data_IF_397339801382
#
_entry.id   IF_397339801382
#
_cell.length_a   1.000
_cell.length_b   1.000
_cell.length_c   1.000
_cell.angle_alpha   90.00
_cell.angle_beta   90.00
_cell.angle_gamma   90.00
#
_symmetry.space_group_name_H-M   'P 1'
#
loop_
_entity.id
_entity.type
_entity.pdbx_description
1 polymer ?
#
# COMPACT_ATOMS: atom_id res chain seq x y z
N UNK A 1 -6.93 63.35 69.09
CA UNK A 1 -5.50 62.48 69.26
C UNK A 1 -6.17 61.20 69.64
N UNK A 2 -6.15 60.04 68.70
CA UNK A 2 -5.33 59.69 67.78
C UNK A 2 -5.99 58.92 66.77
N UNK A 3 -5.81 58.70 65.55
CA UNK A 3 -6.32 57.71 64.35
C UNK A 3 -5.57 56.52 64.61
N UNK A 4 -6.47 55.65 64.36
CA UNK A 4 -5.65 54.07 63.43
C UNK A 4 -6.34 53.97 63.38
N UNK A 5 -6.08 53.51 61.82
CA UNK A 5 -6.22 52.64 60.71
C UNK A 5 -6.18 51.29 60.39
N UNK A 6 -6.38 50.50 60.42
CA UNK A 6 -6.11 49.08 60.54
C UNK A 6 -6.45 48.85 59.00
N UNK A 7 -5.46 48.65 58.20
CA UNK A 7 -5.66 48.36 56.86
C UNK A 7 -5.22 47.03 57.00
N UNK A 8 -6.37 45.80 56.43
CA UNK A 8 -6.51 44.22 56.67
C UNK A 8 -6.27 44.12 54.74
N UNK A 9 -5.31 43.43 54.39
CA UNK A 9 -4.61 43.12 53.38
C UNK A 9 -5.00 42.05 53.32
N UNK A 10 -6.32 42.16 52.57
CA UNK A 10 -6.88 40.58 51.23
C UNK A 10 -5.61 39.93 50.77
N UNK A 11 -5.28 38.55 51.12
CA UNK A 11 -4.71 37.80 50.33
C UNK A 11 -5.74 36.84 49.35
N UNK A 12 -5.75 37.75 48.33
CA UNK A 12 -6.22 36.32 46.75
C UNK A 12 -5.57 35.51 46.76
N UNK A 13 -5.46 34.44 46.82
CA UNK A 13 -4.90 33.16 46.81
C UNK A 13 -5.35 32.95 45.19
N UNK A 14 -4.27 33.22 44.51
CA UNK A 14 -4.53 32.83 43.01
C UNK A 14 -4.32 31.05 43.17
N UNK A 15 -5.52 30.75 42.91
CA UNK A 15 -5.01 28.88 42.77
C UNK A 15 -4.67 28.84 41.33
N UNK A 16 -3.96 28.84 40.99
CA UNK A 16 -3.18 28.51 39.80
C UNK A 16 -4.37 27.17 38.99
N UNK A 17 -5.23 27.71 38.28
CA UNK A 17 -6.02 26.98 37.53
C UNK A 17 -5.11 25.77 36.21
N UNK A 18 -5.13 24.49 37.42
CA UNK A 18 -4.36 23.58 36.61
C UNK A 18 -5.10 22.94 35.44
N UNK A 19 -4.28 23.91 34.37
CA UNK A 19 -4.91 23.72 33.47
C UNK A 19 -4.49 21.96 32.77
N UNK A 20 -5.64 21.27 32.23
CA UNK A 20 -5.66 19.94 31.97
C UNK A 20 -4.53 19.51 31.06
N UNK A 21 -3.58 18.88 31.66
CA UNK A 21 -2.42 18.19 30.63
C UNK A 21 -3.28 17.68 29.26
N UNK A 22 -2.84 18.00 28.14
CA UNK A 22 -3.46 17.50 27.27
C UNK A 22 -3.21 15.57 27.04
N UNK A 23 -3.52 14.72 26.74
CA UNK A 23 -3.36 13.31 26.75
C UNK A 23 -3.03 13.11 25.09
N UNK A 24 -2.72 13.56 24.07
CA UNK A 24 -1.95 13.74 22.74
C UNK A 24 -0.44 13.60 22.57
N UNK A 25 0.07 12.77 22.22
CA UNK A 25 1.81 12.75 22.04
C UNK A 25 2.19 11.52 22.46
N UNK A 26 3.36 11.40 22.46
CA UNK A 26 3.99 9.91 22.54
C UNK A 26 4.03 9.69 24.07
N UNK A 27 3.99 8.56 24.77
CA UNK A 27 3.70 7.83 25.94
C UNK A 27 4.87 6.39 26.29
N UNK A 28 5.35 6.55 27.00
CA UNK A 28 6.15 5.11 27.17
C UNK A 28 6.24 4.56 28.61
N UNK A 29 6.00 3.28 29.10
CA UNK A 29 5.85 2.75 30.22
C UNK A 29 5.95 1.22 30.32
N UNK A 30 4.57 1.21 30.96
CA UNK A 30 3.99 -0.30 31.67
C UNK A 30 3.30 -0.59 31.18
N UNK A 31 2.36 -1.56 30.44
CA UNK A 31 0.83 -2.50 31.08
C UNK A 31 1.22 -3.44 31.70
N UNK A 32 0.57 -3.57 33.14
CA UNK A 32 1.26 -5.15 33.61
C UNK A 32 2.47 -4.73 33.57
N UNK A 33 3.37 -6.13 33.42
CA UNK A 33 4.62 -6.35 33.46
C UNK A 33 5.40 -6.16 32.35
N UNK A 34 4.69 -5.70 30.77
CA UNK A 34 4.85 -5.58 29.42
C UNK A 34 5.23 -4.03 29.46
N UNK A 35 6.31 -4.06 28.59
CA UNK A 35 7.14 -2.69 28.23
C UNK A 35 5.69 -1.83 26.93
N UNK A 36 5.72 -0.73 26.88
CA UNK A 36 4.58 -0.55 26.28
C UNK A 36 5.01 0.97 25.86
N UNK A 37 5.06 1.35 24.17
CA UNK A 37 5.11 2.62 23.73
C UNK A 37 3.30 2.97 23.20
N UNK A 38 2.94 3.77 23.47
CA UNK A 38 1.00 4.83 23.07
C UNK A 38 1.39 5.58 22.63
N UNK A 39 0.96 6.23 22.06
CA UNK A 39 0.91 7.71 21.26
C UNK A 39 -0.98 7.66 21.16
N UNK A 40 -1.24 8.89 21.77
CA UNK A 40 -2.73 9.65 21.10
C UNK A 40 -2.33 10.83 20.10
N UNK A 41 -3.05 10.80 19.53
CA UNK A 41 -3.55 11.91 18.19
C UNK A 41 -4.58 13.02 19.23
N UNK A 42 -4.20 14.30 18.51
CA UNK A 42 -4.54 15.31 18.78
C UNK A 42 -5.99 15.99 18.48
N UNK A 43 -6.10 15.79 17.18
CA UNK A 43 -7.29 16.47 16.26
C UNK A 43 -7.70 15.04 15.16
N UNK A 44 -7.47 14.05 15.42
CA UNK A 44 -8.52 12.75 14.35
C UNK A 44 -9.84 12.76 14.87
N UNK A 45 -10.56 13.05 13.71
CA UNK A 45 -12.16 12.97 13.51
C UNK A 45 -12.76 11.93 14.38
N UNK A 46 -11.88 10.90 14.87
CA UNK A 46 -12.23 10.05 15.44
C UNK A 46 -11.63 9.86 16.49
N UNK A 47 -10.58 10.50 17.27
CA UNK A 47 -10.35 10.44 18.99
C UNK A 47 -9.77 8.94 18.76
N UNK A 48 -8.28 9.17 17.56
CA UNK A 48 -7.49 7.60 17.97
C UNK A 48 -6.10 7.90 18.53
N UNK A 49 -6.19 6.49 19.13
CA UNK A 49 -4.32 6.36 19.57
C UNK A 49 -4.16 4.94 18.85
N UNK A 50 -2.55 4.92 19.17
CA UNK A 50 -2.02 3.43 18.94
C UNK A 50 -1.08 2.66 20.12
N UNK A 51 -0.86 1.65 19.91
CA UNK A 51 0.09 1.38 20.95
C UNK A 51 0.66 -0.05 20.35
N UNK A 52 1.72 -0.11 20.85
CA UNK A 52 2.72 -1.25 20.60
C UNK A 52 4.00 -2.11 22.24
N UNK A 53 3.69 -3.38 21.87
CA UNK A 53 4.61 -3.88 22.86
C UNK A 53 6.05 -3.72 22.36
N UNK A 54 6.70 -3.19 23.03
CA UNK A 54 8.26 -2.98 22.59
C UNK A 54 9.22 -4.06 22.37
N UNK A 55 8.88 -5.13 22.98
CA UNK A 55 9.50 -6.45 22.95
C UNK A 55 8.97 -7.03 21.47
N UNK A 56 8.01 -6.63 20.99
CA UNK A 56 7.05 -7.48 19.79
C UNK A 56 6.21 -5.93 18.97
N UNK A 57 7.38 -5.13 18.57
CA UNK A 57 6.58 -3.93 17.91
C UNK A 57 5.08 -4.48 16.87
N UNK A 58 4.01 -4.85 17.51
CA UNK A 58 3.30 -4.62 16.44
C UNK A 58 1.99 -4.19 16.78
N UNK A 59 2.07 -2.67 15.97
CA UNK A 59 0.89 -1.48 16.26
C UNK A 59 -0.56 -2.09 16.80
N UNK A 60 -1.13 -1.55 17.64
CA UNK A 60 -2.60 -1.90 17.57
C UNK A 60 -3.50 -0.49 17.59
N UNK A 61 -4.27 -0.16 16.84
CA UNK A 61 -5.06 0.94 16.98
C UNK A 61 -6.21 0.92 18.24
N UNK A 62 -6.41 2.05 19.19
CA UNK A 62 -7.17 2.26 20.31
C UNK A 62 -7.79 3.33 19.53
N UNK A 63 -9.19 3.05 20.00
CA UNK A 63 -10.41 4.20 20.04
C UNK A 63 -11.07 4.40 21.11
N UNK A 64 -11.50 5.83 21.08
CA UNK A 64 -12.35 6.38 22.54
C UNK A 64 -13.77 6.04 22.08
N UNK A 65 -14.35 5.23 22.88
CA UNK A 65 -15.68 4.77 23.13
C UNK A 65 -16.27 5.00 24.30
N UNK A 66 -17.32 5.67 24.63
CA UNK A 66 -17.99 6.15 25.89
C UNK A 66 -16.90 6.49 27.18
N UNK A 67 -16.03 6.71 26.71
CA UNK A 67 -14.66 7.50 27.76
C UNK A 67 -13.71 6.40 28.38
N UNK A 68 -13.85 5.54 27.19
CA UNK A 68 -13.07 4.45 27.02
C UNK A 68 -12.21 4.15 25.65
N UNK A 69 -10.64 3.70 26.14
CA UNK A 69 -9.87 3.61 24.81
C UNK A 69 -9.75 1.89 24.13
N UNK A 70 -10.77 1.90 23.41
CA UNK A 70 -11.15 0.45 23.33
C UNK A 70 -9.80 0.11 22.04
N UNK A 71 -9.39 -1.44 22.28
CA UNK A 71 -8.53 -2.32 20.92
C UNK A 71 -9.39 -2.53 19.92
N UNK A 72 -8.87 -2.68 18.41
CA UNK A 72 -9.83 -3.20 17.56
C UNK A 72 -9.75 -4.09 17.21
N UNK A 73 -8.79 -4.13 18.01
CA UNK A 73 -8.02 -5.90 17.86
C UNK A 73 -9.52 -7.06 18.53
N UNK A 74 -9.90 -6.51 19.75
CA UNK A 74 -10.89 -6.67 20.26
C UNK A 74 -10.48 -7.43 21.68
N UNK A 75 -9.50 -6.98 21.87
CA UNK A 75 -8.46 -7.62 23.28
C UNK A 75 -8.85 -7.10 24.11
N UNK A 76 -9.57 -5.52 24.90
CA UNK A 76 -9.75 -5.32 25.65
C UNK A 76 -9.89 -3.45 25.48
N UNK A 77 -9.94 -2.84 26.61
CA UNK A 77 -9.97 -1.75 26.41
C UNK A 77 -9.36 -0.94 28.14
N UNK A 78 -8.76 0.41 27.92
CA UNK A 78 -7.87 0.86 28.63
C UNK A 78 -9.14 2.05 29.03
N UNK A 79 -8.95 2.25 30.41
CA UNK A 79 -9.43 3.35 31.30
C UNK A 79 -8.33 3.79 32.15
N UNK A 80 -8.47 5.10 31.36
CA UNK A 80 -7.11 6.42 31.68
C UNK A 80 -7.56 7.39 32.60
N UNK A 81 -6.85 7.39 33.49
CA UNK A 81 -7.19 8.51 34.61
C UNK A 81 -6.79 9.72 33.66
N UNK A 82 -6.50 11.38 34.10
CA UNK A 82 -6.54 12.31 33.84
C UNK A 82 -4.85 12.83 33.61
N UNK A 83 -3.65 12.74 32.61
CA UNK A 83 -2.29 13.42 32.55
C UNK A 83 -2.41 14.18 33.88
N UNK A 84 -1.66 14.23 34.44
CA UNK A 84 -0.59 14.73 35.94
C UNK A 84 0.70 14.79 35.39
N UNK A 85 1.02 16.19 35.13
CA UNK A 85 2.14 16.73 33.55
C UNK A 85 2.27 15.92 32.73
N UNK A 86 3.27 15.31 32.47
CA UNK A 86 3.95 14.40 31.91
C UNK A 86 4.09 12.28 32.61
N UNK A 87 3.15 12.40 33.75
CA UNK A 87 2.37 10.87 33.86
C UNK A 87 1.36 10.76 33.61
N UNK A 88 0.92 9.19 32.96
CA UNK A 88 -0.41 9.14 32.91
C UNK A 88 -0.54 7.90 33.67
N UNK A 89 -1.74 7.27 34.59
CA UNK A 89 -1.74 6.09 34.87
C UNK A 89 -3.01 5.45 34.66
N UNK A 90 -3.66 4.53 34.83
CA UNK A 90 -4.62 3.84 34.46
C UNK A 90 -4.89 2.12 34.32
N UNK A 91 -5.65 1.59 33.79
CA UNK A 91 -6.26 0.08 33.93
C UNK A 91 -6.51 -0.55 32.67
N UNK A 92 -6.20 -1.51 31.80
CA UNK A 92 -6.49 -2.29 31.10
C UNK A 92 -7.47 -3.72 31.41
N UNK A 93 -8.04 -3.43 30.45
CA UNK A 93 -9.26 -5.01 31.11
C UNK A 93 -9.25 -5.48 29.42
N UNK A 94 -9.06 -6.80 30.15
CA UNK A 94 -9.21 -7.64 28.95
C UNK A 94 -10.31 -8.30 28.44
N UNK A 95 -10.69 -8.79 27.52
CA UNK A 95 -12.16 -9.47 27.22
C UNK A 95 -12.34 -10.82 27.97
N UNK A 96 -10.91 -11.51 28.09
CA UNK A 96 -10.64 -12.73 29.06
C UNK A 96 -9.71 -12.58 30.32
N UNK A 97 -9.76 -11.65 30.60
CA UNK A 97 -8.64 -10.81 31.77
C UNK A 97 -9.64 -11.07 33.43
N UNK A 98 -9.93 -12.18 34.30
CA UNK A 98 -10.45 -11.76 34.93
C UNK A 98 -9.79 -10.37 36.36
N UNK A 99 -8.87 -10.10 35.94
CA UNK A 99 -8.16 -9.17 36.65
C UNK A 99 -7.61 -7.95 35.54
N UNK A 100 -7.87 -6.70 36.12
CA UNK A 100 -7.38 -5.38 35.61
C UNK A 100 -5.39 -5.11 35.88
N UNK A 101 -5.20 -5.08 34.42
CA UNK A 101 -3.39 -4.91 34.14
C UNK A 101 -3.08 -3.47 34.53
N UNK A 102 -2.54 -3.22 35.73
CA UNK A 102 -1.84 -1.43 35.82
C UNK A 102 -1.65 -1.00 34.72
N UNK A 103 -1.45 -0.25 34.58
CA UNK A 103 -0.43 1.13 33.14
C UNK A 103 -0.35 2.03 33.89
N UNK A 104 1.25 2.71 33.67
CA UNK A 104 1.82 3.67 33.86
C UNK A 104 2.53 4.07 32.85
N UNK A 105 3.00 5.07 32.65
CA UNK A 105 3.39 5.38 31.32
C UNK A 105 4.28 7.04 32.02
N UNK A 106 4.88 7.36 31.20
CA UNK A 106 5.51 8.64 31.02
C UNK A 106 5.12 9.36 29.43
N UNK A 107 5.24 10.50 29.58
CA UNK A 107 5.50 11.20 28.32
C UNK A 107 6.90 11.31 27.73
N UNK A 108 6.83 11.28 26.33
CA UNK A 108 8.64 10.93 25.99
C UNK A 108 8.46 12.04 24.99
N UNK A 109 7.46 12.39 24.40
CA UNK A 109 7.06 13.19 23.14
C UNK A 109 5.99 14.03 23.58
N UNK A 110 5.30 15.67 23.48
CA UNK A 110 4.14 16.06 23.29
C UNK A 110 3.13 16.36 21.90
N UNK A 111 3.81 15.63 21.00
CA UNK A 111 3.69 15.59 19.65
C UNK A 111 3.38 17.29 18.97
N UNK A 112 4.35 17.01 17.98
CA UNK A 112 3.88 18.17 16.83
C UNK A 112 2.91 18.40 16.06
N UNK A 113 3.16 19.14 15.14
CA UNK A 113 1.67 18.63 14.07
C UNK A 113 1.61 17.65 13.32
N UNK A 114 2.70 16.51 13.96
CA UNK A 114 2.78 15.37 13.00
C UNK A 114 2.02 14.13 14.05
N UNK A 115 1.89 14.32 15.34
CA UNK A 115 1.51 13.21 16.01
C UNK A 115 1.32 12.25 15.80
N UNK A 116 1.21 10.69 15.91
CA UNK A 116 1.45 9.39 15.94
C UNK A 116 2.61 9.19 14.91
N UNK A 117 2.90 9.94 13.97
CA UNK A 117 3.65 9.50 12.80
C UNK A 117 5.16 9.80 13.03
N UNK A 118 5.25 11.12 14.35
CA UNK A 118 6.17 11.18 14.65
C UNK A 118 7.37 10.32 14.86
N UNK A 119 8.78 10.59 14.36
CA UNK A 119 9.98 9.66 15.24
C UNK A 119 9.60 8.96 16.55
N UNK A 120 9.28 9.67 17.83
CA UNK A 120 9.18 9.12 18.49
C UNK A 120 8.33 7.56 19.20
N UNK A 121 7.44 7.96 18.02
CA UNK A 121 6.69 6.41 18.07
C UNK A 121 7.11 5.56 16.61
N UNK A 122 6.98 6.32 15.63
CA UNK A 122 7.02 4.87 14.17
C UNK A 122 8.24 4.61 13.87
N UNK A 123 9.88 5.25 14.06
CA UNK A 123 11.07 5.11 14.19
C UNK A 123 11.38 3.35 14.59
N UNK A 124 10.70 3.12 16.14
CA UNK A 124 11.36 1.70 16.27
C UNK A 124 10.23 0.85 15.68
N UNK A 125 8.95 1.03 14.85
CA UNK A 125 8.53 0.27 14.07
C UNK A 125 9.55 -0.14 12.57
N UNK A 126 10.07 0.64 12.26
CA UNK A 126 10.93 1.45 10.74
C UNK A 126 11.90 0.11 10.72
N UNK A 127 11.89 -1.21 10.96
CA UNK A 127 12.78 -2.36 10.80
C UNK A 127 13.01 -2.88 9.49
N UNK A 128 14.12 -3.08 8.92
CA UNK A 128 14.19 -3.89 7.66
C UNK A 128 13.87 -4.65 7.89
N UNK A 129 12.97 -5.33 7.43
CA UNK A 129 12.08 -6.46 7.12
C UNK A 129 13.23 -7.64 6.49
N UNK A 130 12.79 -9.00 6.50
CA UNK A 130 14.01 -10.02 6.21
C UNK A 130 12.75 -10.45 5.21
N UNK A 131 13.15 -11.30 3.64
CA UNK A 131 12.38 -11.76 2.55
C UNK A 131 11.76 -13.39 3.29
N UNK A 132 10.68 -13.17 4.01
CA UNK A 132 9.53 -14.44 3.83
C UNK A 132 9.36 -15.19 2.52
N UNK A 133 9.50 -16.39 2.41
CA UNK A 133 8.94 -17.20 1.07
C UNK A 133 7.73 -17.92 1.83
N UNK A 134 6.59 -17.68 0.67
CA UNK A 134 5.54 -18.66 0.92
C UNK A 134 5.32 -19.85 0.25
N UNK A 135 4.39 -20.90 0.70
CA UNK A 135 4.40 -22.16 -0.04
C UNK A 135 4.23 -22.05 -1.48
N UNK A 136 5.21 -23.34 -2.24
CA UNK A 136 5.25 -23.50 -3.76
C UNK A 136 3.79 -23.50 -4.19
N UNK A 137 3.49 -23.03 -5.14
CA UNK A 137 2.11 -23.31 -5.85
C UNK A 137 2.25 -23.11 -7.32
N UNK A 138 0.62 -23.25 -7.83
CA UNK A 138 0.66 -23.52 -9.49
C UNK A 138 0.10 -22.98 -10.55
N UNK A 139 0.55 -22.04 -11.08
CA UNK A 139 -0.56 -21.12 -12.36
C UNK A 139 -0.35 -21.66 -13.70
N UNK A 140 -1.40 -22.62 -14.29
CA UNK A 140 -1.02 -22.72 -15.40
C UNK A 140 0.24 -23.49 -16.05
N UNK A 141 -0.44 -24.52 -15.32
CA UNK A 141 1.14 -25.22 -15.19
C UNK A 141 2.61 -24.82 -14.57
N UNK A 142 2.57 -22.97 -14.27
CA UNK A 142 3.81 -22.36 -13.97
C UNK A 142 3.53 -22.92 -12.31
N UNK A 143 5.06 -23.23 -11.78
CA UNK A 143 5.23 -23.60 -10.46
C UNK A 143 5.91 -21.99 -9.98
N UNK A 144 5.68 -21.63 -8.99
CA UNK A 144 6.14 -20.56 -8.38
C UNK A 144 5.79 -20.48 -7.11
N UNK A 145 6.40 -19.51 -6.03
CA UNK A 145 5.88 -18.86 -4.69
C UNK A 145 5.57 -17.56 -4.48
N UNK A 146 5.09 -16.82 -3.64
CA UNK A 146 4.35 -15.49 -3.28
C UNK A 146 5.65 -15.33 -2.06
N UNK A 147 6.50 -14.07 -1.98
CA UNK A 147 7.71 -13.19 -1.12
C UNK A 147 6.88 -12.62 -0.63
N UNK A 148 7.30 -12.19 0.84
CA UNK A 148 6.68 -10.69 1.49
C UNK A 148 7.98 -10.15 1.85
N UNK A 149 8.01 -8.44 1.48
CA UNK A 149 8.86 -7.93 1.78
C UNK A 149 8.37 -6.78 2.99
N UNK A 150 8.12 -7.10 4.35
CA UNK A 150 7.46 -6.21 4.87
C UNK A 150 6.05 -6.23 4.94
N UNK A 151 5.36 -4.66 4.25
CA UNK A 151 3.73 -5.25 3.58
C UNK A 151 4.02 -5.24 2.16
N UNK A 152 5.34 -5.31 1.78
CA UNK A 152 4.99 -5.60 -0.32
C UNK A 152 5.19 -7.05 -0.35
N UNK A 153 3.97 -7.17 -1.33
CA UNK A 153 4.14 -8.45 -2.02
C UNK A 153 5.46 -8.85 -3.07
N UNK A 154 5.96 -9.86 -3.38
CA UNK A 154 6.69 -10.62 -4.78
C UNK A 154 6.70 -12.23 -4.97
N UNK A 155 7.36 -12.16 -5.82
CA UNK A 155 6.99 -13.37 -6.34
C UNK A 155 8.79 -14.19 -6.86
N UNK A 156 8.39 -15.60 -6.84
CA UNK A 156 9.67 -16.17 -7.03
C UNK A 156 9.05 -17.23 -8.08
N UNK A 157 9.78 -17.36 -9.38
CA UNK A 157 9.59 -18.46 -9.67
C UNK A 157 10.49 -20.04 -9.88
N UNK A 158 10.01 -20.90 -9.90
CA UNK A 158 10.32 -22.58 -10.06
C UNK A 158 11.96 -22.13 -10.60
N UNK A 159 12.90 -22.52 -9.85
CA UNK A 159 14.47 -22.96 -10.59
C UNK A 159 14.27 -23.39 -11.73
N UNK A 160 13.32 -24.43 -12.33
CA UNK A 160 13.16 -24.72 -13.59
C UNK A 160 12.36 -24.16 -14.73
N UNK A 161 11.96 -23.43 -14.53
CA UNK A 161 11.55 -22.14 -15.47
C UNK A 161 13.01 -21.95 -16.25
N UNK A 162 12.88 -21.59 -17.87
CA UNK A 162 13.66 -20.88 -18.27
C UNK A 162 14.14 -19.77 -17.90
N UNK A 163 15.52 -19.07 -17.66
CA UNK A 163 16.34 -18.19 -16.64
C UNK A 163 15.51 -17.26 -15.88
N UNK A 164 14.77 -18.75 -14.76
CA UNK A 164 14.49 -18.12 -13.92
C UNK A 164 15.59 -17.73 -12.80
N UNK A 165 16.58 -17.91 -12.99
CA UNK A 165 17.62 -16.92 -12.17
C UNK A 165 17.77 -15.58 -12.34
N UNK A 166 17.81 -14.63 -13.77
CA UNK A 166 17.54 -13.75 -14.05
C UNK A 166 16.17 -13.07 -13.55
N UNK A 167 15.36 -13.65 -13.92
CA UNK A 167 14.14 -13.19 -13.83
C UNK A 167 13.43 -13.05 -11.94
N UNK A 168 13.97 -13.94 -11.41
CA UNK A 168 13.96 -14.07 -9.60
C UNK A 168 14.89 -12.77 -9.53
N UNK A 169 16.02 -13.01 -10.35
CA UNK A 169 17.11 -11.56 -9.85
C UNK A 169 16.36 -10.41 -9.67
N UNK A 170 15.78 -10.12 -10.89
CA UNK A 170 14.96 -8.75 -11.44
C UNK A 170 13.71 -8.66 -10.20
N UNK A 171 12.62 -10.04 -9.87
CA UNK A 171 11.75 -9.62 -9.21
C UNK A 171 12.42 -9.70 -7.71
N UNK A 172 13.48 -9.95 -7.34
CA UNK A 172 13.51 -10.09 -5.64
C UNK A 172 14.23 -8.38 -5.54
N UNK A 173 15.02 -8.00 -6.49
CA UNK A 173 15.72 -6.48 -6.40
C UNK A 173 14.34 -5.32 -6.63
N UNK A 174 13.74 -5.95 -7.16
CA UNK A 174 12.11 -5.04 -7.43
C UNK A 174 11.23 -5.10 -6.07
N UNK A 175 11.04 -6.05 -5.20
CA UNK A 175 10.33 -6.43 -4.17
C UNK A 175 11.09 -5.57 -2.89
N UNK A 176 12.73 -5.73 -2.96
CA UNK A 176 13.68 -5.25 -1.63
C UNK A 176 14.05 -3.99 -2.20
N UNK A 177 13.55 -2.97 -3.12
CA UNK A 177 14.05 -1.72 -3.22
C UNK A 177 13.66 -0.87 -1.90
N UNK A 178 14.80 -0.39 -1.67
CA UNK A 178 14.66 0.68 -0.84
C UNK A 178 14.00 1.71 -0.79
N UNK A 179 13.77 2.74 -1.90
CA UNK A 179 12.71 3.66 -2.40
C UNK A 179 11.63 3.12 -1.87
N UNK A 180 11.18 2.10 -2.29
CA UNK A 180 9.97 1.61 -1.90
C UNK A 180 9.48 0.93 -0.53
N UNK A 181 10.70 0.37 0.15
CA UNK A 181 10.31 0.74 1.64
C UNK A 181 10.45 1.64 2.46
N UNK A 182 11.00 2.70 2.31
CA UNK A 182 10.73 4.18 2.73
C UNK A 182 9.54 4.96 2.39
N UNK A 183 8.91 4.65 1.19
CA UNK A 183 7.65 4.99 1.03
C UNK A 183 6.44 4.04 1.80
N UNK A 184 6.57 2.93 1.88
CA UNK A 184 5.92 1.94 2.92
C UNK A 184 6.15 2.63 4.46
N UNK A 185 7.54 2.74 4.65
CA UNK A 185 7.08 3.97 5.89
C UNK A 185 6.62 5.53 5.96
N UNK A 186 6.72 5.71 5.04
CA UNK A 186 5.77 6.95 5.09
C UNK A 186 4.06 6.76 4.96
N UNK A 187 3.73 5.97 4.36
CA UNK A 187 2.51 5.53 4.20
C UNK A 187 2.25 5.06 5.64
N UNK A 188 2.59 4.37 6.23
CA UNK A 188 2.48 3.99 7.73
C UNK A 188 1.91 5.03 8.69
N UNK A 189 3.07 6.02 8.22
CA UNK A 189 3.31 7.40 9.65
C UNK A 189 2.20 8.03 8.85
N UNK A 190 1.88 8.02 7.52
CA UNK A 190 0.29 9.25 7.44
C UNK A 190 -0.61 8.49 7.83
N UNK A 191 -0.88 7.30 7.98
CA UNK A 191 -1.77 6.03 8.69
C UNK A 191 -1.92 6.57 9.80
N UNK A 192 -0.75 6.25 10.73
CA UNK A 192 -0.82 6.14 12.45
C UNK A 192 -0.91 8.01 12.71
N UNK A 193 -1.05 8.74 11.79
CA UNK A 193 -1.04 10.16 12.07
C UNK A 193 -2.22 10.58 11.92
N UNK A 194 -3.31 10.05 10.72
CA UNK A 194 -4.15 10.82 10.31
C UNK A 194 -5.67 10.10 10.57
N UNK A 195 -5.02 8.15 11.23
CA UNK A 195 -6.08 7.30 11.64
C UNK A 195 -5.83 7.00 12.53
N UNK A 196 -5.04 7.11 13.10
CA UNK A 196 -3.88 6.07 14.45
C UNK A 196 -3.91 4.57 13.88
N UNK A 197 -3.94 4.20 13.22
CA UNK A 197 -4.04 2.83 12.72
C UNK A 197 -2.55 2.90 11.81
N UNK A 198 -2.01 1.27 11.55
CA UNK A 198 -0.44 1.06 11.20
C UNK A 198 -1.33 0.60 9.77
N UNK A 199 -1.89 1.13 8.67
CA UNK A 199 -2.32 0.15 7.55
C UNK A 199 -1.35 0.58 6.59
N UNK A 200 -1.08 -0.27 5.83
CA UNK A 200 -0.47 -0.01 4.82
C UNK A 200 -0.90 -0.14 3.29
N UNK A 201 -0.47 -0.13 1.87
CA UNK A 201 -0.35 -0.14 0.67
C UNK A 201 -1.44 -1.88 0.63
N UNK A 202 -2.33 -2.28 -0.10
CA UNK A 202 -3.01 -3.77 -0.33
C UNK A 202 -1.95 -4.13 -1.65
N UNK A 203 -1.32 -4.87 -1.41
CA UNK A 203 -0.07 -4.89 -2.31
C UNK A 203 -0.56 -6.78 -2.65
N UNK A 204 -0.32 -7.10 -4.11
CA UNK A 204 -0.26 -8.34 -4.71
C UNK A 204 0.62 -8.95 -6.02
N UNK A 205 1.80 -9.71 -5.98
CA UNK A 205 2.23 -9.94 -7.56
C UNK A 205 2.12 -11.39 -8.30
N UNK A 206 1.42 -11.69 -9.28
CA UNK A 206 0.89 -12.81 -9.65
C UNK A 206 1.37 -13.03 -11.06
N UNK A 207 1.44 -14.42 -11.66
CA UNK A 207 1.85 -14.20 -12.79
C UNK A 207 0.91 -14.12 -13.59
N UNK A 208 0.39 -13.55 -14.95
CA UNK A 208 -0.48 -13.48 -15.68
C UNK A 208 -0.67 -13.81 -16.79
N UNK A 209 0.31 -13.81 -17.15
CA UNK A 209 0.58 -14.69 -18.49
C UNK A 209 2.17 -15.23 -19.00
N UNK A 210 1.64 -16.69 -19.69
CA UNK A 210 2.78 -17.58 -19.80
C UNK A 210 2.72 -18.37 -21.43
N UNK A 211 3.96 -17.76 -22.22
CA UNK A 211 3.67 -18.92 -23.41
C UNK A 211 5.04 -19.30 -23.55
N UNK A 212 5.53 -19.99 -24.47
CA UNK A 212 7.24 -20.34 -24.53
C UNK A 212 8.05 -19.23 -25.08
N UNK A 213 7.67 -18.20 -25.38
CA UNK A 213 8.61 -17.34 -25.03
C UNK A 213 8.40 -15.92 -24.10
N UNK A 214 7.37 -15.89 -23.85
CA UNK A 214 7.43 -14.80 -21.98
C UNK A 214 6.77 -15.25 -21.41
N UNK A 215 6.71 -14.93 -20.14
CA UNK A 215 6.40 -14.79 -18.69
C UNK A 215 5.97 -13.17 -18.56
N UNK A 216 4.39 -13.52 -18.28
CA UNK A 216 4.50 -11.99 -17.46
C UNK A 216 3.52 -12.26 -16.23
N UNK A 217 3.93 -11.39 -15.74
CA UNK A 217 3.83 -10.75 -14.17
C UNK A 217 3.07 -9.18 -14.05
N UNK A 218 2.12 -9.28 -13.27
CA UNK A 218 1.12 -8.33 -12.84
C UNK A 218 1.51 -7.95 -11.39
N UNK A 219 1.54 -6.39 -10.93
CA UNK A 219 1.96 -5.87 -9.75
C UNK A 219 0.89 -5.02 -9.63
N UNK A 220 -0.21 -4.95 -8.39
CA UNK A 220 -1.02 -4.99 -7.93
C UNK A 220 -1.18 -3.60 -6.55
N UNK A 221 -0.90 -2.70 -6.48
CA UNK A 221 -1.07 -1.75 -5.41
C UNK A 221 -2.41 -1.04 -5.29
N UNK A 222 -2.73 -0.99 -3.90
CA UNK A 222 -4.08 0.19 -3.89
C UNK A 222 -3.47 0.81 -2.22
N UNK A 223 -2.83 2.08 -2.63
CA UNK A 223 -3.03 2.80 -1.43
C UNK A 223 -3.76 3.15 -0.43
N UNK A 224 -3.48 2.73 0.63
CA UNK A 224 -4.06 3.21 1.62
C UNK A 224 -4.48 4.92 1.86
N UNK A 225 -5.97 4.90 2.79
CA UNK A 225 -6.37 5.89 2.34
C UNK A 225 -7.00 6.28 0.97
N UNK A 226 -6.55 6.31 0.42
CA UNK A 226 -7.40 6.74 -1.30
C UNK A 226 -8.52 6.70 -1.92
N UNK A 227 -9.46 5.39 -1.36
CA UNK A 227 -10.04 4.65 -2.09
C UNK A 227 -9.54 4.34 -3.15
N UNK A 228 -10.64 4.12 -4.46
CA UNK A 228 -10.54 3.49 -5.76
C UNK A 228 -9.33 4.29 -6.10
N UNK A 229 -8.76 5.47 -5.88
CA UNK A 229 -8.03 6.21 -6.95
C UNK A 229 -6.72 5.47 -6.46
N UNK A 230 -6.56 5.42 -5.49
CA UNK A 230 -5.38 4.34 -4.99
C UNK A 230 -4.83 3.27 -5.88
N UNK A 231 -5.73 2.64 -7.05
CA UNK A 231 -5.25 1.68 -7.59
C UNK A 231 -4.72 1.72 -8.50
N UNK A 232 -3.34 1.07 -8.25
CA UNK A 232 -2.62 0.74 -9.62
C UNK A 232 -2.17 -0.49 -9.85
N UNK A 233 -2.26 -0.64 -10.98
CA UNK A 233 -1.69 -2.07 -12.13
C UNK A 233 -0.36 -1.87 -12.74
N UNK A 234 0.21 -2.77 -12.52
CA UNK A 234 1.69 -2.80 -13.49
C UNK A 234 1.71 -3.97 -14.00
N UNK A 235 2.44 -4.13 -15.26
CA UNK A 235 2.53 -5.42 -15.94
C UNK A 235 3.92 -5.33 -16.23
N UNK A 236 4.78 -6.64 -16.04
CA UNK A 236 6.08 -6.55 -16.75
C UNK A 236 5.93 -7.67 -17.43
N UNK A 237 7.04 -8.11 -18.36
CA UNK A 237 7.31 -9.43 -19.15
C UNK A 237 8.64 -9.54 -19.40
N UNK A 238 8.93 -10.71 -19.13
CA UNK A 238 9.80 -11.42 -19.05
C UNK A 238 10.32 -12.44 -20.09
N UNK A 239 11.23 -12.28 -21.08
CA UNK A 239 11.51 -13.03 -22.15
C UNK A 239 11.97 -14.53 -21.33
N UNK A 240 11.82 -15.52 -22.05
CA UNK A 240 12.05 -17.14 -21.69
C UNK A 240 13.41 -17.33 -21.81
N UNK A 241 13.98 -16.95 -22.93
CA UNK A 241 15.34 -17.28 -23.76
C UNK A 241 16.29 -16.77 -23.21
N UNK A 242 15.94 -15.29 -22.48
CA UNK A 242 17.21 -14.40 -22.15
C UNK A 242 16.76 -13.65 -20.21
N UNK A 243 15.95 -14.27 -20.01
CA UNK A 243 15.34 -13.28 -18.69
C UNK A 243 15.30 -12.08 -18.72
N UNK A 244 15.28 -11.38 -19.75
CA UNK A 244 15.46 -9.82 -19.92
C UNK A 244 13.91 -9.75 -19.76
N UNK A 245 13.64 -8.06 -19.42
CA UNK A 245 12.43 -7.52 -19.43
C UNK A 245 11.87 -7.33 -21.00
N UNK A 246 10.51 -7.62 -21.83
CA UNK A 246 10.54 -6.88 -22.67
C UNK A 246 9.21 -6.47 -22.40
N UNK A 247 9.08 -5.65 -23.27
CA UNK A 247 7.91 -3.96 -23.16
C UNK A 247 6.91 -4.16 -24.39
N UNK A 248 5.95 -4.56 -24.35
CA UNK A 248 4.92 -4.65 -25.53
C UNK A 248 4.77 -3.76 -26.56
N UNK A 249 4.66 -2.42 -25.73
CA UNK A 249 4.30 -1.29 -26.68
C UNK A 249 5.60 -0.91 -27.21
N UNK A 250 7.12 -0.90 -27.15
CA UNK A 250 7.96 -0.94 -28.27
C UNK A 250 7.80 -1.77 -29.26
N UNK A 251 6.78 -2.81 -29.54
CA UNK A 251 6.56 -3.34 -30.55
C UNK A 251 5.56 -2.58 -31.93
N UNK A 252 5.18 -1.15 -31.20
CA UNK A 252 4.57 -0.48 -32.02
C UNK A 252 4.98 0.83 -32.29
N UNK A 253 5.61 1.20 -30.58
CA UNK A 253 6.25 2.89 -30.49
C UNK A 253 7.66 2.95 -30.48
N UNK A 254 7.69 3.90 -31.07
CA UNK A 254 9.43 4.73 -31.34
C UNK A 254 10.19 5.23 -30.22
N UNK A 255 8.94 5.79 -29.32
CA UNK A 255 9.22 6.56 -28.47
C UNK A 255 7.68 6.48 -27.67
N UNK A 256 8.48 6.28 -26.03
CA UNK A 256 7.11 6.29 -25.54
C UNK A 256 7.49 7.57 -24.06
N UNK A 257 6.13 7.33 -24.00
CA UNK A 257 5.68 8.80 -22.97
C UNK A 257 6.16 7.98 -21.35
N UNK A 258 6.53 8.51 -20.51
CA UNK A 258 6.54 7.98 -18.90
C UNK A 258 5.67 7.43 -19.04
N UNK A 259 5.88 5.70 -18.30
CA UNK A 259 4.36 5.26 -17.15
C UNK A 259 4.30 3.70 -18.21
N UNK A 260 3.40 3.19 -18.03
CA UNK A 260 2.71 2.21 -18.47
C UNK A 260 1.80 2.02 -19.49
N UNK A 261 0.88 3.25 -19.50
CA UNK A 261 -0.38 3.82 -20.67
C UNK A 261 0.34 4.42 -21.35
N UNK A 262 -0.01 4.23 -22.75
CA UNK A 262 0.27 5.15 -24.09
C UNK A 262 -1.08 5.52 -25.16
N UNK A 263 -1.20 6.12 -25.47
CA UNK A 263 -2.07 6.71 -26.79
C UNK A 263 -1.93 5.69 -27.56
N UNK A 264 -3.02 5.34 -28.30
CA UNK A 264 -2.84 4.53 -29.63
C UNK A 264 -2.46 4.95 -30.83
N UNK A 265 -1.11 4.49 -31.32
CA UNK A 265 -0.72 4.65 -32.55
C UNK A 265 -1.80 5.12 -33.58
N UNK A 266 -1.90 5.97 -34.31
CA UNK A 266 -3.01 6.64 -35.19
C UNK A 266 -3.34 5.19 -36.33
N UNK A 267 -3.16 4.85 -37.23
CA UNK A 267 -3.61 3.44 -37.90
C UNK A 267 -3.76 2.38 -37.11
N UNK A 268 -3.20 2.02 -35.94
CA UNK A 268 -4.19 1.22 -35.04
C UNK A 268 -5.50 1.84 -34.27
N UNK A 269 -5.34 2.54 -33.49
CA UNK A 269 -6.72 3.63 -33.09
C UNK A 269 -7.53 3.28 -34.55
N UNK A 270 -7.48 3.99 -35.62
CA UNK A 270 -8.30 3.81 -37.16
C UNK A 270 -8.82 2.31 -36.79
N UNK A 271 -8.31 1.29 -36.78
CA UNK A 271 -8.63 0.17 -36.85
C UNK A 271 -9.44 -0.10 -36.09
N UNK A 272 -9.08 -0.11 -34.64
CA UNK A 272 -9.85 -0.61 -33.34
C UNK A 272 -11.11 -0.21 -33.09
N UNK A 273 -11.29 1.38 -33.43
CA UNK A 273 -12.52 2.02 -33.68
C UNK A 273 -13.27 1.72 -34.56
N UNK A 274 -12.91 1.29 -35.93
CA UNK A 274 -13.76 0.97 -36.89
C UNK A 274 -15.35 0.34 -36.53
N UNK A 275 -16.30 0.87 -36.69
CA UNK A 275 -17.46 0.30 -36.41
C UNK A 275 -17.91 0.34 -34.57
N UNK A 276 -17.10 0.91 -33.85
CA UNK A 276 -17.23 1.61 -32.50
C UNK A 276 -18.76 2.36 -32.66
N UNK A 277 -19.16 2.68 -31.56
CA UNK A 277 -20.10 3.26 -31.10
C UNK A 277 -20.31 4.10 -30.15
N UNK A 278 -19.38 4.99 -30.33
CA UNK A 278 -19.53 6.17 -29.28
C UNK A 278 -20.75 6.02 -28.61
N UNK A 279 -20.87 5.70 -27.35
CA UNK A 279 -22.34 5.69 -26.47
C UNK A 279 -21.96 7.35 -26.24
N UNK A 280 -22.90 8.36 -26.35
CA UNK A 280 -23.57 9.47 -26.18
C UNK A 280 -23.21 9.78 -24.67
N UNK A 281 -23.62 9.18 -23.90
CA UNK A 281 -23.30 9.12 -22.33
C UNK A 281 -21.51 9.23 -22.34
N UNK A 282 -20.80 9.11 -22.89
CA UNK A 282 -19.55 8.61 -23.16
C UNK A 282 -18.59 10.15 -23.81
N UNK A 283 -18.33 10.58 -23.07
CA UNK A 283 -17.33 12.06 -23.47
C UNK A 283 -16.23 11.45 -24.16
N UNK A 284 -15.37 10.28 -23.40
CA UNK A 284 -14.01 9.81 -23.77
C UNK A 284 -14.27 8.53 -24.46
N UNK A 285 -15.10 8.52 -25.42
CA UNK A 285 -15.30 6.67 -26.35
C UNK A 285 -14.36 6.78 -27.39
N UNK A 286 -14.33 7.99 -27.88
CA UNK A 286 -13.09 8.07 -29.38
C UNK A 286 -11.81 7.34 -28.99
N UNK A 287 -11.47 6.15 -28.46
CA UNK A 287 -10.26 6.19 -28.43
C UNK A 287 -8.87 6.64 -28.25
N UNK A 288 -9.20 7.99 -28.02
CA UNK A 288 -7.84 9.46 -27.64
C UNK A 288 -7.25 9.05 -26.65
N UNK A 289 -7.89 8.41 -25.44
CA UNK A 289 -7.02 8.33 -23.96
C UNK A 289 -6.35 7.15 -24.11
N UNK A 290 -5.43 6.94 -22.71
CA UNK A 290 -4.31 6.25 -22.31
C UNK A 290 -4.71 5.09 -22.61
N UNK A 291 -3.87 3.73 -23.34
CA UNK A 291 -4.01 2.46 -23.21
C UNK A 291 -2.73 1.68 -22.60
N UNK A 292 -3.55 0.85 -21.39
CA UNK A 292 -2.38 -0.02 -21.35
C UNK A 292 -2.36 -1.10 -22.35
N UNK A 293 -1.13 -2.29 -22.04
CA UNK A 293 -0.81 -2.99 -23.39
C UNK A 293 -0.37 -4.16 -22.57
N UNK A 294 -1.40 -5.46 -22.59
CA UNK A 294 -0.90 -6.57 -22.32
C UNK A 294 -1.38 -8.04 -23.05
N UNK A 295 -0.36 -9.37 -22.78
CA UNK A 295 -0.60 -9.85 -23.68
C UNK A 295 -1.73 -11.15 -22.69
N UNK A 296 -2.36 -11.91 -23.44
CA UNK A 296 -3.12 -13.64 -23.14
C UNK A 296 -2.69 -14.41 -24.18
N UNK A 297 -3.97 -15.32 -24.24
CA UNK A 297 -3.89 -16.60 -24.72
C UNK A 297 -4.28 -16.60 -25.89
N UNK A 298 -5.47 -15.37 -26.23
CA UNK A 298 -5.43 -14.74 -27.90
C UNK A 298 -4.62 -14.20 -28.51
N UNK A 299 -3.61 -13.09 -27.58
CA UNK A 299 -2.93 -12.50 -28.32
C UNK A 299 -2.63 -11.42 -27.38
N UNK A 300 -3.13 -9.51 -27.88
CA UNK A 300 -3.14 -8.53 -27.85
C UNK A 300 -3.99 -7.94 -26.91
N UNK A 301 -4.52 -7.86 -25.93
CA UNK A 301 -5.49 -7.05 -24.97
C UNK A 301 -4.88 -5.29 -24.88
N UNK A 302 -5.43 -4.73 -25.38
CA UNK A 302 -5.61 -2.87 -25.15
C UNK A 302 -6.80 -2.17 -24.38
N UNK A 303 -6.59 -2.66 -23.34
CA UNK A 303 -7.50 -1.78 -22.72
C UNK A 303 -7.04 0.02 -21.89
N UNK A 304 -8.12 0.73 -21.76
CA UNK A 304 -8.06 2.20 -21.55
C UNK A 304 -8.01 2.53 -20.14
N UNK A 305 -7.27 2.90 -19.40
CA UNK A 305 -6.92 3.23 -17.76
C UNK A 305 -8.81 3.58 -17.38
N UNK A 306 -8.70 3.20 -16.45
CA UNK A 306 -10.11 3.13 -15.82
C UNK A 306 -10.57 4.61 -15.03
N UNK A 307 -11.33 5.34 -15.57
CA UNK A 307 -11.76 6.74 -14.98
C UNK A 307 -12.98 6.18 -13.83
N UNK A 308 -13.91 5.23 -14.35
CA UNK A 308 -15.05 4.79 -13.48
C UNK A 308 -16.53 5.37 -13.77
N UNK A 309 -16.60 5.97 -15.01
CA UNK A 309 -17.74 6.29 -15.41
C UNK A 309 -18.37 5.05 -16.34
N UNK A 310 -17.28 3.70 -16.14
CA UNK A 310 -17.92 3.04 -17.29
C UNK A 310 -17.92 3.05 -18.87
N UNK A 311 -17.56 3.56 -19.35
CA UNK A 311 -17.43 4.07 -20.66
C UNK A 311 -15.29 3.64 -21.52
N UNK A 312 -14.73 2.85 -20.47
CA UNK A 312 -13.55 2.05 -21.05
C UNK A 312 -13.27 1.64 -21.92
N UNK A 313 -12.60 2.09 -23.14
CA UNK A 313 -12.65 0.85 -23.96
C UNK A 313 -11.65 -0.61 -23.57
N UNK A 314 -12.10 -1.43 -24.47
CA UNK A 314 -11.28 -2.85 -24.42
C UNK A 314 -11.34 -3.21 -26.14
N UNK A 315 -9.68 -3.67 -26.07
CA UNK A 315 -9.72 -4.20 -27.53
C UNK A 315 -9.07 -5.91 -27.67
N UNK A 316 -9.40 -6.55 -28.13
CA UNK A 316 -8.37 -7.76 -28.51
C UNK A 316 -7.95 -7.88 -29.84
N UNK A 317 -6.80 -7.93 -30.04
CA UNK A 317 -6.47 -8.01 -31.34
C UNK A 317 -5.63 -9.63 -31.41
N UNK A 318 -5.48 -10.25 -32.18
CA UNK A 318 -4.89 -11.45 -32.60
C UNK A 318 -3.14 -10.60 -33.17
N UNK A 319 -1.85 -11.58 -32.82
CA UNK A 319 -1.00 -10.87 -33.47
C UNK A 319 -0.99 -11.16 -34.39
N UNK A 320 -1.26 -11.91 -35.28
CA UNK A 320 -1.23 -12.09 -36.86
C UNK A 320 -1.96 -10.28 -37.31
N UNK A 321 -2.92 -9.95 -37.04
CA UNK A 321 -3.91 -8.75 -37.30
C UNK A 321 -3.11 -7.68 -36.90
N UNK A 322 -2.31 -7.60 -35.77
CA UNK A 322 -1.72 -6.75 -34.87
C UNK A 322 -0.04 -6.70 -36.19
N UNK A 323 0.49 -7.36 -37.19
CA UNK A 323 1.33 -7.29 -37.57
C UNK A 323 1.28 -5.69 -38.42
N UNK A 324 -0.27 -5.43 -39.19
CA UNK A 324 -0.10 -4.55 -39.96
C UNK A 324 0.34 -3.08 -39.20
N UNK A 325 0.78 -3.00 -37.90
CA UNK A 325 0.58 -1.86 -37.13
C UNK A 325 1.76 -1.89 -36.61
N UNK A 326 2.48 -2.86 -36.33
CA UNK A 326 3.98 -2.82 -35.53
C UNK A 326 4.99 -2.19 -36.79
N UNK A 327 6.08 -2.09 -35.62
CA UNK A 327 7.02 -1.86 -36.12
C UNK A 327 8.29 -3.18 -36.51
N UNK A 328 9.61 -2.88 -37.40
CA UNK A 328 10.78 -4.19 -37.24
C UNK A 328 10.54 -4.82 -36.25
N UNK A 329 10.53 -4.68 -35.10
CA UNK A 329 10.77 -5.44 -33.72
C UNK A 329 9.46 -6.07 -33.54
N UNK A 330 8.81 -5.09 -33.47
CA UNK A 330 7.11 -5.88 -32.59
C UNK A 330 6.48 -6.51 -34.15
N UNK A 331 7.12 -6.75 -35.45
CA UNK A 331 6.68 -8.11 -36.60
C UNK A 331 7.59 -8.96 -36.17
N UNK A 332 9.00 -9.09 -36.02
CA UNK A 332 9.29 -10.06 -35.56
C UNK A 332 8.35 -10.75 -33.94
N UNK A 333 8.56 -10.38 -33.34
CA UNK A 333 7.79 -10.41 -32.08
C UNK A 333 6.13 -11.25 -32.22
N UNK A 334 5.47 -10.39 -32.84
CA UNK A 334 4.16 -10.84 -33.21
C UNK A 334 4.06 -12.27 -34.26
N UNK A 335 4.79 -11.93 -35.14
CA UNK A 335 5.26 -13.29 -35.98
C UNK A 335 5.74 -14.88 -34.55
N UNK A 336 6.59 -14.82 -34.16
CA UNK A 336 6.67 -15.44 -33.32
C UNK A 336 5.40 -15.85 -32.49
N UNK A 337 4.49 -15.22 -31.84
CA UNK A 337 3.62 -14.85 -31.07
C UNK A 337 2.44 -15.98 -31.65
N UNK A 338 2.49 -15.37 -32.99
CA UNK A 338 1.00 -15.82 -33.83
C UNK A 338 1.91 -17.91 -34.14
N UNK A 339 2.71 -17.94 -34.51
CA UNK A 339 3.41 -18.90 -34.96
C UNK A 339 3.16 -20.34 -33.47
N UNK A 340 3.04 -19.52 -32.37
CA UNK A 340 2.81 -20.60 -31.03
C UNK A 340 1.08 -20.78 -31.16
N UNK A 341 0.63 -19.87 -31.38
CA UNK A 341 -1.04 -19.96 -30.77
C UNK A 341 -1.59 -20.96 -32.41
N UNK A 342 -0.75 -20.64 -33.45
CA UNK A 342 -1.18 -21.59 -34.62
C UNK A 342 -0.68 -23.35 -33.87
N UNK A 343 0.43 -23.35 -33.47
CA UNK A 343 0.95 -24.62 -33.00
C UNK A 343 -0.17 -25.07 -31.89
N UNK A 344 -0.56 -24.83 -30.77
CA UNK A 344 -1.22 -24.75 -29.63
C UNK A 344 -2.65 -24.71 -30.25
N UNK A 345 -3.03 -25.07 -31.17
CA UNK A 345 -4.81 -25.28 -31.65
C UNK A 345 -4.20 -26.70 -32.65
N UNK A 346 -3.25 -27.81 -32.50
CA UNK A 346 -3.49 -28.55 -33.31
C UNK A 346 -2.98 -29.93 -32.76
N UNK A 347 -2.34 -29.45 -31.43
CA UNK A 347 -2.49 -30.65 -30.53
C UNK A 347 -3.71 -30.85 -29.41
#
# INVERSE_FOLDING_TARGET
MKTIRALALLLAAALPALADTPLQGVWQGSLGNNKVRVCFNKDSDSLAGNYYFQQAPEPRALRLKNGLWVAEDGQGYWQLGLPRGDSLSGSWHGHNSPSPLAIKLSRIDLGDDDDCGADAYALPLEQLPTVEAGPWQSWQGTRYRELKYGAESGLEMDPALPQAQVINAWLRAHLTDPEALDEQFETRRDALRRLGTADFDETRVEPVFRNSLWLGVRFYRWAAGYGRSGISQEYRYFSLATGQEVEPWRWFLRNQDAGQAHRLPGPLRAHLMKGQVVDQDCDHGDGSGWFNLGLDSGGLLFWEEAMGDGCELSFALSPQEALAFANSEGREQLKAFADILAAGRQG
#
